data_IF_005033330312
#
_entry.id   IF_005033330312
#
_cell.length_a   1.000
_cell.length_b   1.000
_cell.length_c   1.000
_cell.angle_alpha   90.00
_cell.angle_beta   90.00
_cell.angle_gamma   90.00
#
_symmetry.space_group_name_H-M   'P 1'
#
loop_
_entity.id
_entity.type
_entity.pdbx_description
1 polymer ?
#
# COMPACT_ATOMS: atom_id res chain seq x y z
N UNK A 1 -12.18 -10.01 -19.77
CA UNK A 1 -13.78 -9.81 -18.84
C UNK A 1 -12.92 -8.35 -17.91
N UNK A 2 -13.65 -8.11 -17.14
CA UNK A 2 -13.34 -6.81 -15.77
C UNK A 2 -13.06 -7.73 -14.63
N UNK A 3 -11.99 -7.90 -14.00
CA UNK A 3 -12.28 -8.30 -12.80
C UNK A 3 -12.01 -6.89 -11.43
N UNK A 4 -12.23 -6.86 -9.76
CA UNK A 4 -12.01 -6.22 -8.99
C UNK A 4 -11.18 -6.80 -8.12
N UNK A 5 -9.77 -5.90 -8.22
CA UNK A 5 -8.65 -6.14 -7.22
C UNK A 5 -8.63 -5.93 -5.43
N UNK A 6 -8.99 -7.06 -4.55
CA UNK A 6 -9.13 -7.18 -3.01
C UNK A 6 -7.69 -6.69 -2.47
N UNK A 7 -7.61 -5.28 -1.88
CA UNK A 7 -6.50 -5.13 -0.89
C UNK A 7 -6.59 -5.43 0.62
N UNK A 8 -6.02 -6.67 1.05
CA UNK A 8 -5.77 -6.59 2.32
C UNK A 8 -5.33 -6.09 3.21
N UNK A 9 -4.87 -5.80 4.14
CA UNK A 9 -4.04 -5.54 5.51
C UNK A 9 -2.82 -6.77 5.69
N UNK A 10 -2.98 -7.70 6.11
CA UNK A 10 -1.99 -8.87 6.09
C UNK A 10 -2.10 -9.82 4.98
N UNK A 11 -1.32 -10.69 4.81
CA UNK A 11 -1.50 -11.93 4.10
C UNK A 11 -2.34 -12.70 4.37
N UNK A 12 -2.59 -13.30 5.97
CA UNK A 12 -3.74 -14.56 6.32
C UNK A 12 -4.85 -13.66 5.94
N UNK A 13 -5.32 -12.30 5.71
CA UNK A 13 -6.49 -11.84 5.50
C UNK A 13 -6.60 -12.32 3.93
N UNK A 14 -6.12 -11.93 3.10
CA UNK A 14 -6.37 -11.96 2.05
C UNK A 14 -6.32 -13.92 1.21
N UNK A 15 -5.61 -14.53 2.35
CA UNK A 15 -5.96 -16.05 2.09
C UNK A 15 -7.21 -16.69 2.12
N UNK A 16 -7.96 -16.11 3.52
CA UNK A 16 -8.89 -16.17 4.10
C UNK A 16 -9.97 -15.85 3.38
N UNK A 17 -10.15 -14.73 2.57
CA UNK A 17 -10.76 -14.37 1.42
C UNK A 17 -10.88 -15.06 -0.04
N UNK A 18 -9.77 -15.27 -0.55
CA UNK A 18 -9.62 -16.30 -1.44
C UNK A 18 -10.28 -17.52 -1.00
N UNK A 19 -9.93 -17.84 0.07
CA UNK A 19 -10.93 -19.30 0.30
C UNK A 19 -12.49 -19.33 0.29
N UNK A 20 -12.84 -18.13 1.03
CA UNK A 20 -14.93 -17.78 1.51
C UNK A 20 -14.68 -17.72 -0.21
N UNK A 21 -14.20 -16.72 -0.97
CA UNK A 21 -14.83 -16.56 -2.66
C UNK A 21 -14.36 -17.17 -3.60
N UNK A 22 -14.88 -19.04 -3.03
CA UNK A 22 -14.72 -19.88 -4.23
C UNK A 22 -13.46 -20.54 -3.82
N UNK A 23 -12.34 -19.99 -3.30
CA UNK A 23 -11.01 -21.03 -3.36
C UNK A 23 -10.29 -20.68 -4.65
N UNK A 24 -10.14 -19.62 -4.46
CA UNK A 24 -9.63 -18.60 -5.74
C UNK A 24 -7.89 -19.20 -5.28
N UNK A 25 -7.35 -19.50 -6.72
CA UNK A 25 -5.83 -20.09 -6.82
C UNK A 25 -4.72 -18.94 -6.71
N UNK A 26 -3.71 -19.38 -6.13
CA UNK A 26 -2.59 -18.86 -5.44
C UNK A 26 -1.51 -18.55 -7.11
N UNK A 27 -1.65 -17.24 -7.67
CA UNK A 27 -0.38 -17.02 -8.87
C UNK A 27 0.55 -16.26 -8.67
N UNK A 28 1.37 -16.61 -8.40
CA UNK A 28 2.78 -15.73 -7.23
C UNK A 28 2.29 -15.19 -6.11
N UNK A 29 2.26 -13.97 -5.83
CA UNK A 29 2.55 -13.16 -4.81
C UNK A 29 0.97 -13.02 -4.66
N UNK A 30 0.08 -13.28 -5.37
CA UNK A 30 -1.55 -13.34 -5.02
C UNK A 30 -2.11 -13.72 -5.45
N UNK A 31 -3.77 -14.27 -5.14
CA UNK A 31 -4.66 -14.95 -5.58
C UNK A 31 -5.47 -14.49 -6.85
N UNK A 32 -6.08 -15.10 -8.10
CA UNK A 32 -6.69 -14.90 -9.39
C UNK A 32 -7.57 -15.43 -9.71
N UNK A 33 -8.64 -15.04 -10.15
CA UNK A 33 -10.11 -15.90 -11.25
C UNK A 33 -10.28 -14.78 -11.81
N UNK A 34 -11.31 -15.36 -12.90
CA UNK A 34 -11.45 -14.49 -13.62
C UNK A 34 -12.87 -13.35 -13.26
N UNK A 35 -12.77 -13.32 -11.91
CA UNK A 35 -13.29 -12.43 -11.34
C UNK A 35 -12.36 -11.25 -9.95
N UNK A 36 -11.90 -12.09 -9.78
CA UNK A 36 -11.10 -11.27 -8.57
C UNK A 36 -9.56 -11.68 -8.70
N UNK A 37 -8.97 -10.32 -7.87
CA UNK A 37 -7.73 -10.61 -7.96
C UNK A 37 -7.39 -10.29 -6.29
N UNK A 38 -6.69 -10.76 -5.49
CA UNK A 38 -6.57 -10.53 -4.16
C UNK A 38 -4.90 -10.43 -3.97
N UNK A 39 -4.84 -9.20 -3.36
CA UNK A 39 -3.57 -9.06 -2.60
C UNK A 39 -3.74 -8.85 -1.37
N UNK A 40 -2.06 -8.06 -0.56
CA UNK A 40 -2.31 -7.71 0.80
C UNK A 40 -0.91 -6.44 0.93
N UNK A 41 -1.49 -6.02 1.73
CA UNK A 41 -0.37 -4.62 1.79
C UNK A 41 1.10 -4.69 2.68
N UNK A 42 0.63 -5.87 3.56
CA UNK A 42 1.61 -6.55 4.82
C UNK A 42 2.03 -4.57 5.32
N UNK A 43 0.83 -4.38 6.18
CA UNK A 43 1.26 -3.19 6.87
C UNK A 43 1.42 -1.45 6.33
N UNK A 44 2.15 -0.70 6.26
CA UNK A 44 2.62 0.44 5.58
C UNK A 44 3.86 0.21 4.58
N UNK A 45 2.92 0.79 3.25
CA UNK A 45 4.05 0.92 2.20
C UNK A 45 4.60 1.80 2.36
N UNK A 46 3.99 3.10 2.42
CA UNK A 46 4.76 4.50 2.68
C UNK A 46 4.75 5.02 4.04
N UNK A 47 5.46 5.73 4.13
CA UNK A 47 6.57 6.41 5.56
C UNK A 47 6.25 8.17 4.75
N UNK A 48 6.22 9.09 5.93
CA UNK A 48 6.10 10.25 5.77
C UNK A 48 7.49 10.80 5.95
N UNK A 49 7.87 11.63 4.31
CA UNK A 49 9.41 12.39 4.58
C UNK A 49 9.87 12.57 5.77
N UNK A 50 11.02 12.40 5.63
CA UNK A 50 12.45 12.67 6.84
C UNK A 50 12.50 14.35 6.29
N UNK A 51 12.97 15.31 7.31
CA UNK A 51 13.15 16.39 6.92
C UNK A 51 13.98 16.80 5.64
N UNK A 52 15.46 15.75 5.46
CA UNK A 52 16.35 15.79 4.69
C UNK A 52 15.92 15.23 3.51
N UNK A 53 14.57 14.64 2.99
CA UNK A 53 13.96 14.86 1.91
C UNK A 53 13.38 15.72 1.56
N UNK A 54 12.67 16.88 2.16
CA UNK A 54 12.05 17.82 2.27
C UNK A 54 12.92 18.90 1.56
N UNK A 55 13.93 19.18 1.83
CA UNK A 55 14.99 19.89 1.89
C UNK A 55 16.48 19.51 2.38
N UNK A 56 17.45 19.05 1.71
CA UNK A 56 18.35 18.37 1.99
C UNK A 56 19.90 19.36 2.79
N UNK A 57 19.20 20.41 1.99
CA UNK A 57 20.46 21.60 2.21
C UNK A 57 19.56 22.31 3.80
N UNK A 58 18.37 22.37 4.05
CA UNK A 58 18.12 23.13 5.02
C UNK A 58 18.17 22.49 5.77
N UNK A 59 17.15 21.55 5.80
CA UNK A 59 17.15 20.35 7.14
C UNK A 59 18.21 18.47 7.09
N UNK A 60 18.81 18.75 6.22
CA UNK A 60 19.81 17.92 6.28
C UNK A 60 20.93 17.70 7.46
N UNK A 61 21.19 19.04 8.35
CA UNK A 61 21.96 18.74 9.32
C UNK A 61 21.11 19.53 10.40
N UNK A 62 20.67 19.07 12.23
CA UNK A 62 19.95 19.20 13.00
C UNK A 62 20.61 20.89 13.36
N UNK A 63 19.38 21.88 13.50
CA UNK A 63 19.77 23.31 13.89
C UNK A 63 18.64 23.72 14.69
N UNK A 64 19.07 24.66 15.65
CA UNK A 64 17.59 24.86 16.90
C UNK A 64 16.74 25.91 16.10
N UNK A 65 17.32 26.89 15.04
CA UNK A 65 16.91 27.74 14.39
C UNK A 65 16.30 27.45 13.43
N UNK A 66 15.60 26.24 12.85
CA UNK A 66 15.19 25.58 11.56
C UNK A 66 14.33 24.63 12.23
N UNK A 67 13.64 24.81 13.48
CA UNK A 67 12.53 24.46 13.90
C UNK A 67 11.55 25.34 14.68
N UNK A 68 9.90 24.94 14.11
CA UNK A 68 10.32 23.83 13.92
C UNK A 68 9.87 23.49 12.65
N UNK A 69 10.09 22.55 12.02
CA UNK A 69 10.28 22.13 10.86
C UNK A 69 8.67 21.61 10.39
N UNK A 70 7.76 23.07 9.45
CA UNK A 70 6.33 22.15 9.48
C UNK A 70 6.44 22.34 7.65
N UNK A 71 6.27 21.11 6.88
CA UNK A 71 6.28 21.65 5.81
C UNK A 71 4.54 22.22 5.31
N UNK A 72 4.63 22.60 3.90
CA UNK A 72 3.17 23.50 3.23
C UNK A 72 2.60 21.91 3.16
N UNK A 73 2.92 20.56 2.90
CA UNK A 73 2.32 19.34 2.34
C UNK A 73 3.36 18.53 2.68
N UNK A 74 2.64 17.22 3.22
CA UNK A 74 3.42 16.15 4.13
C UNK A 74 3.82 15.10 2.36
N UNK A 75 4.95 15.04 2.22
CA UNK A 75 5.16 14.23 1.66
C UNK A 75 5.61 12.65 2.12
N UNK A 76 5.01 11.81 0.91
CA UNK A 76 5.14 10.31 1.50
C UNK A 76 6.35 9.55 0.73
N UNK A 77 7.11 8.59 1.09
CA UNK A 77 7.86 8.00 0.32
C UNK A 77 7.80 6.32 0.51
N UNK A 78 7.91 5.46 -0.33
CA UNK A 78 7.85 4.07 -0.17
C UNK A 78 9.31 3.85 0.85
N UNK A 79 8.59 2.77 1.95
CA UNK A 79 9.19 2.19 2.72
C UNK A 79 10.58 1.03 2.35
N UNK A 80 11.55 1.45 2.23
CA UNK A 80 12.63 0.67 1.44
C UNK A 80 12.41 -0.55 1.38
N UNK A 81 12.36 -1.22 2.62
CA UNK A 81 12.05 -2.68 2.87
C UNK A 81 10.96 -2.99 2.44
N UNK A 82 9.67 -2.42 2.18
CA UNK A 82 8.39 -3.09 1.34
C UNK A 82 8.16 -2.71 0.49
N UNK A 83 9.36 -2.01 -0.21
CA UNK A 83 9.36 -1.40 -2.00
C UNK A 83 8.62 -2.38 -3.10
N UNK A 84 9.41 -3.49 -2.72
CA UNK A 84 8.76 -4.90 -3.76
C UNK A 84 7.57 -5.08 -3.71
N UNK A 85 7.02 -5.07 -2.47
CA UNK A 85 5.27 -5.11 -2.13
C UNK A 85 4.14 -3.75 -2.74
N UNK A 86 5.15 -2.90 -2.60
CA UNK A 86 4.68 -1.46 -2.63
C UNK A 86 4.25 -1.00 -4.97
N UNK A 87 5.67 -1.63 -5.22
CA UNK A 87 5.75 -1.98 -6.64
C UNK A 87 5.18 -3.19 -6.81
N UNK A 88 4.44 -3.98 -6.44
CA UNK A 88 3.83 -5.34 -6.99
C UNK A 88 2.34 -4.54 -7.47
N UNK A 89 1.94 -3.69 -6.11
CA UNK A 89 0.79 -3.61 -5.75
C UNK A 89 0.52 -2.45 -6.76
N UNK A 90 0.92 -1.73 -6.91
CA UNK A 90 1.76 -0.65 -8.16
C UNK A 90 0.97 -0.98 -9.02
N UNK A 91 1.44 -2.25 -9.55
CA UNK A 91 1.69 -3.19 -11.25
C UNK A 91 0.39 -3.87 -11.06
N UNK A 92 -0.36 -4.39 -10.28
CA UNK A 92 -1.59 -4.67 -9.95
C UNK A 92 -3.03 -3.61 -10.33
N UNK A 93 -2.76 -3.01 -9.66
CA UNK A 93 -3.69 -1.42 -10.12
C UNK A 93 -3.72 -1.20 -11.34
N UNK A 94 -2.55 -0.88 -12.09
CA UNK A 94 -2.15 -0.56 -13.42
C UNK A 94 -2.44 -1.57 -14.59
N UNK A 95 -2.98 -2.24 -13.74
CA UNK A 95 -3.75 -3.82 -14.94
C UNK A 95 -5.02 -3.16 -15.73
N UNK A 96 -5.05 -3.40 -17.02
CA UNK A 96 -6.17 -2.56 -17.74
C UNK A 96 -7.57 -3.58 -17.76
N UNK A 97 -7.52 -4.89 -17.08
CA UNK A 97 -8.84 -5.89 -16.53
C UNK A 97 -9.12 -5.50 -15.07
N UNK A 98 -8.58 -4.57 -14.46
CA UNK A 98 -9.22 -4.06 -12.95
C UNK A 98 -9.52 -3.20 -13.11
N UNK A 99 -10.82 -3.27 -13.25
CA UNK A 99 -12.05 -1.68 -13.18
C UNK A 99 -12.72 -1.59 -11.74
N UNK A 100 -12.30 -2.18 -10.46
CA UNK A 100 -13.25 -1.66 -9.26
C UNK A 100 -11.72 -2.29 -8.22
N UNK A 101 -11.45 -1.14 -7.41
CA UNK A 101 -10.23 -1.81 -5.97
C UNK A 101 -11.58 -1.36 -4.80
N UNK A 102 -10.72 -2.90 -3.56
CA UNK A 102 -11.79 -2.56 -2.74
C UNK A 102 -10.57 -3.16 -1.82
N UNK A 103 -11.06 -1.97 -0.64
CA UNK A 103 -10.18 -1.99 0.68
C UNK A 103 -10.54 -3.10 1.38
N UNK A 104 -10.07 -4.13 2.12
CA UNK A 104 -10.02 -5.46 2.65
C UNK A 104 -9.20 -4.82 3.70
N UNK A 105 -8.65 -3.68 4.33
CA UNK A 105 -7.90 -4.15 5.49
C UNK A 105 -8.86 -3.61 6.94
N UNK A 106 -8.56 -3.73 8.09
CA UNK A 106 -9.22 -4.03 9.09
C UNK A 106 -9.59 -2.66 9.22
N UNK A 107 -11.27 -2.58 9.67
CA UNK A 107 -12.29 -1.53 10.28
C UNK A 107 -11.62 -0.64 11.03
N UNK A 108 -10.91 0.01 10.68
CA UNK A 108 -10.52 1.40 11.39
C UNK A 108 -9.41 2.09 10.82
N UNK A 109 -9.05 3.43 11.42
CA UNK A 109 -8.57 4.43 10.92
C UNK A 109 -7.42 4.20 10.61
N UNK A 110 -6.82 3.00 11.32
CA UNK A 110 -5.42 2.76 10.82
C UNK A 110 -5.56 1.85 9.38
N UNK A 111 -6.38 0.94 9.28
CA UNK A 111 -6.80 -0.17 8.21
C UNK A 111 -7.10 1.32 6.85
N UNK A 112 -7.91 2.12 7.03
CA UNK A 112 -8.31 3.09 6.10
C UNK A 112 -6.69 3.65 6.04
N UNK A 113 -6.37 4.19 6.81
CA UNK A 113 -4.93 5.04 6.42
C UNK A 113 -3.82 4.22 5.90
N UNK A 114 -3.36 2.57 6.10
CA UNK A 114 -2.99 2.14 5.03
C UNK A 114 -3.34 1.93 3.38
N UNK A 115 -4.59 1.49 3.41
CA UNK A 115 -5.12 1.80 2.31
C UNK A 115 -5.16 2.47 1.11
N UNK A 116 -5.35 3.97 1.75
CA UNK A 116 -5.79 5.56 0.97
C UNK A 116 -4.38 5.54 0.25
#
# INVERSE_FOLDING_TARGET
MSKSLIIAEKPSVAADLARALGKIPKSGDHYENDRYVITSAVGHLVELEMPEDIDKKKYGFWRLETLPIIPEKFGLKPIADSKSRYDQIKKLLARKDIDSVINACDAGREGELIFD
#
